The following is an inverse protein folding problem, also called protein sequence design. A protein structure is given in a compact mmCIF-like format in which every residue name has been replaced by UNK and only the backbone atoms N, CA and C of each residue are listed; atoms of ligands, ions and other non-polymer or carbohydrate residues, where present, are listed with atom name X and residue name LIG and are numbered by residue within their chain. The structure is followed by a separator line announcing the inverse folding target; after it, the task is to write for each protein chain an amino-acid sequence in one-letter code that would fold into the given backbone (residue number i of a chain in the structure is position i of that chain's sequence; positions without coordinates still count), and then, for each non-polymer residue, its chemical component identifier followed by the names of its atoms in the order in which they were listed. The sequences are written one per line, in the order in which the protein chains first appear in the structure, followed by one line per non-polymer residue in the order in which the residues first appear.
data_IF_868866827479
#
_entry.id   IF_868866827479
#
_cell.length_a   1.000
_cell.length_b   1.000
_cell.length_c   1.000
_cell.angle_alpha   90.00
_cell.angle_beta   90.00
_cell.angle_gamma   90.00
#
_symmetry.space_group_name_H-M   'P 1'
#
loop_
_entity.id
_entity.type
_entity.pdbx_description
1 polymer ?
#
# COMPACT_ATOMS: atom_id res chain seq x y z
N UNK A 1 -34.38 5.30 -22.44
CA UNK A 1 -34.04 6.64 -22.18
C UNK A 1 -32.62 6.37 -22.25
N UNK A 2 -31.67 7.89 -22.86
CA UNK A 2 -30.53 7.81 -22.97
C UNK A 2 -29.67 7.57 -21.53
N UNK A 3 -28.91 6.61 -21.70
CA UNK A 3 -28.10 6.90 -20.36
C UNK A 3 -27.13 8.08 -20.47
N UNK A 4 -26.93 8.27 -18.98
CA UNK A 4 -26.07 10.09 -18.30
C UNK A 4 -24.80 9.02 -18.71
N UNK A 5 -23.79 10.04 -19.24
CA UNK A 5 -22.41 9.61 -19.57
C UNK A 5 -21.35 10.74 -19.00
N UNK A 6 -20.31 10.07 -17.89
CA UNK A 6 -19.40 10.53 -17.53
C UNK A 6 -18.06 10.51 -18.17
N UNK A 7 -17.27 12.34 -17.94
CA UNK A 7 -16.42 12.11 -19.04
C UNK A 7 -15.60 13.41 -18.30
N UNK A 8 -14.59 13.75 -18.84
CA UNK A 8 -13.61 14.79 -18.23
C UNK A 8 -13.76 16.51 -19.39
N UNK A 9 -13.75 17.41 -18.68
CA UNK A 9 -13.10 18.67 -19.45
C UNK A 9 -11.74 18.68 -20.22
N UNK A 10 -11.89 18.42 -21.07
CA UNK A 10 -10.12 18.55 -22.13
C UNK A 10 -10.09 20.16 -22.71
N UNK A 11 -10.90 21.05 -22.43
CA UNK A 11 -10.84 22.89 -22.82
C UNK A 11 -12.11 23.07 -22.49
N UNK A 12 -11.91 25.06 -22.28
CA UNK A 12 -13.28 25.54 -22.08
C UNK A 12 -12.97 27.01 -22.55
N UNK A 13 -13.52 27.14 -24.18
CA UNK A 13 -13.88 28.43 -24.99
C UNK A 13 -15.12 28.83 -24.72
N UNK A 14 -15.22 29.92 -23.65
CA UNK A 14 -16.78 30.37 -23.23
C UNK A 14 -16.73 31.68 -24.63
N UNK A 15 -15.65 32.28 -25.23
CA UNK A 15 -16.23 33.23 -25.91
C UNK A 15 -16.81 32.65 -27.22
N UNK A 16 -16.44 31.63 -27.85
CA UNK A 16 -16.47 30.82 -28.96
C UNK A 16 -17.79 30.05 -28.24
N UNK A 17 -18.56 30.16 -27.07
CA UNK A 17 -19.28 28.93 -26.89
C UNK A 17 -19.10 27.65 -26.49
N UNK A 18 -18.11 27.19 -26.65
CA UNK A 18 -17.70 25.78 -26.89
C UNK A 18 -17.26 25.07 -25.45
N UNK A 19 -17.25 23.87 -24.93
CA UNK A 19 -17.03 23.30 -23.96
C UNK A 19 -16.92 21.66 -24.71
N UNK A 20 -14.95 22.24 -24.72
CA UNK A 20 -15.13 20.34 -25.57
C UNK A 20 -13.94 19.36 -24.55
N UNK A 21 -15.10 18.39 -24.30
CA UNK A 21 -15.00 16.85 -23.28
C UNK A 21 -14.47 15.74 -24.07
N UNK A 22 -13.56 15.13 -23.25
CA UNK A 22 -12.68 13.88 -23.38
C UNK A 22 -13.89 12.62 -24.32
N UNK A 23 -13.17 12.53 -25.69
CA UNK A 23 -13.95 11.35 -26.14
C UNK A 23 -14.22 9.58 -25.20
N UNK A 24 -15.35 9.41 -25.25
CA UNK A 24 -15.75 8.04 -24.27
C UNK A 24 -14.76 6.68 -24.90
N UNK A 25 -14.56 6.74 -25.82
CA UNK A 25 -13.96 5.40 -26.83
C UNK A 25 -12.75 6.31 -26.49
N UNK A 26 -11.18 5.33 -26.89
CA UNK A 26 -10.01 5.81 -27.68
C UNK A 26 -10.21 5.69 -28.45
N UNK A 27 -10.93 4.38 -29.62
CA UNK A 27 -11.00 3.86 -30.70
C UNK A 27 -11.97 5.06 -31.67
N UNK A 28 -12.94 6.21 -31.12
CA UNK A 28 -13.01 7.41 -31.65
C UNK A 28 -12.32 8.47 -32.15
N UNK A 29 -12.32 9.13 -33.28
CA UNK A 29 -11.55 10.31 -33.65
C UNK A 29 -11.74 11.60 -33.10
N UNK A 30 -13.29 11.78 -32.77
CA UNK A 30 -13.65 13.32 -32.15
C UNK A 30 -13.48 13.18 -30.93
N UNK A 31 -13.57 14.10 -30.52
CA UNK A 31 -13.89 14.86 -28.64
C UNK A 31 -15.64 14.82 -28.82
N UNK A 32 -16.20 15.25 -27.08
CA UNK A 32 -17.25 15.90 -27.21
C UNK A 32 -17.23 16.88 -27.58
N UNK A 33 -18.76 17.66 -27.73
CA UNK A 33 -18.58 19.02 -27.79
C UNK A 33 -19.80 19.93 -27.42
N UNK A 34 -20.13 20.85 -26.01
CA UNK A 34 -20.98 21.23 -25.37
C UNK A 34 -21.03 22.67 -26.02
N UNK A 35 -22.18 22.86 -26.44
CA UNK A 35 -22.28 23.88 -27.46
C UNK A 35 -23.36 24.87 -26.09
N UNK A 36 -23.64 26.54 -25.80
CA UNK A 36 -23.30 26.91 -25.23
C UNK A 36 -25.18 26.80 -25.16
N UNK A 37 -26.24 26.53 -25.97
CA UNK A 37 -27.12 26.10 -26.11
C UNK A 37 -27.87 25.09 -25.21
N UNK A 38 -27.02 24.26 -25.14
CA UNK A 38 -27.32 23.13 -24.22
C UNK A 38 -26.50 22.80 -23.09
N UNK A 39 -25.57 23.69 -22.64
CA UNK A 39 -25.04 23.82 -20.73
C UNK A 39 -25.88 25.11 -20.38
N UNK A 40 -26.64 26.46 -20.91
CA UNK A 40 -26.67 27.60 -20.48
C UNK A 40 -28.19 27.77 -19.63
N UNK A 41 -28.90 26.45 -20.10
CA UNK A 41 -30.02 26.30 -19.13
C UNK A 41 -29.75 25.48 -17.51
N UNK A 42 -28.45 24.65 -17.81
CA UNK A 42 -28.40 23.57 -17.21
C UNK A 42 -27.03 23.95 -15.68
N UNK A 43 -26.14 25.11 -16.27
CA UNK A 43 -25.36 25.34 -15.68
C UNK A 43 -25.44 26.71 -15.43
N UNK A 44 -25.53 27.91 -14.08
CA UNK A 44 -25.16 28.72 -13.72
C UNK A 44 -24.11 29.96 -14.15
N UNK A 45 -24.39 31.38 -14.00
CA UNK A 45 -23.46 32.12 -14.46
C UNK A 45 -22.06 31.67 -13.50
N UNK A 46 -22.12 31.46 -11.85
CA UNK A 46 -20.78 30.65 -11.21
C UNK A 46 -20.49 29.27 -11.49
N UNK A 47 -21.02 28.66 -12.31
CA UNK A 47 -20.99 27.32 -12.57
C UNK A 47 -19.63 27.42 -13.97
N UNK A 48 -20.07 28.38 -14.70
CA UNK A 48 -19.21 28.73 -16.01
C UNK A 48 -18.26 29.45 -15.74
N UNK A 49 -17.91 30.26 -14.83
CA UNK A 49 -16.85 30.77 -14.58
C UNK A 49 -15.85 30.02 -13.25
N UNK A 50 -16.29 28.93 -12.53
CA UNK A 50 -15.27 27.66 -12.16
C UNK A 50 -14.57 26.97 -13.08
N UNK A 51 -15.54 26.66 -14.24
CA UNK A 51 -15.37 25.87 -15.15
C UNK A 51 -14.08 25.71 -15.77
N UNK A 52 -13.35 24.43 -15.70
CA UNK A 52 -11.47 24.42 -16.05
C UNK A 52 -11.28 23.03 -16.69
N UNK A 53 -10.91 23.42 -17.55
CA UNK A 53 -9.84 21.74 -18.12
C UNK A 53 -9.14 20.77 -16.31
N UNK A 54 -9.84 19.27 -17.23
CA UNK A 54 -9.61 18.34 -15.69
C UNK A 54 -11.25 18.38 -15.07
N UNK A 55 -11.83 18.92 -15.28
CA UNK A 55 -13.69 18.87 -14.25
C UNK A 55 -14.15 17.64 -15.22
N UNK A 56 -14.58 17.19 -13.89
CA UNK A 56 -15.86 15.97 -14.44
C UNK A 56 -17.31 16.20 -14.44
N UNK A 57 -17.56 15.98 -15.73
CA UNK A 57 -19.35 16.30 -15.95
C UNK A 57 -19.88 15.09 -16.18
N UNK A 58 -20.86 15.47 -16.33
CA UNK A 58 -22.03 14.90 -16.36
C UNK A 58 -22.99 14.80 -17.60
N UNK A 59 -23.33 14.38 -18.61
CA UNK A 59 -24.46 14.75 -19.57
C UNK A 59 -24.94 13.81 -20.59
N UNK A 60 -26.26 13.76 -21.22
CA UNK A 60 -26.53 13.09 -22.08
C UNK A 60 -26.19 13.07 -23.70
N UNK A 61 -25.12 12.19 -24.00
CA UNK A 61 -24.28 12.28 -25.29
C UNK A 61 -25.77 12.25 -26.16
N UNK A 62 -25.68 13.27 -27.43
CA UNK A 62 -26.43 13.12 -28.79
C UNK A 62 -25.55 12.83 -29.82
N UNK A 63 -25.86 12.09 -30.66
CA UNK A 63 -25.61 12.68 -32.50
C UNK A 63 -25.85 13.00 -33.18
N UNK A 64 -25.09 14.07 -33.90
CA UNK A 64 -25.86 14.94 -34.98
C UNK A 64 -24.29 14.78 -36.13
N UNK A 65 -25.30 13.98 -37.21
CA UNK A 65 -24.25 13.83 -38.49
C UNK A 65 -23.02 12.60 -37.98
N UNK A 66 -21.57 13.22 -38.14
CA UNK A 66 -21.14 12.35 -37.27
C UNK A 66 -19.97 12.50 -36.38
N UNK A 67 -20.76 14.25 -35.46
CA UNK A 67 -20.16 14.53 -33.99
C UNK A 67 -21.39 14.25 -32.88
N UNK A 68 -20.20 14.17 -31.99
CA UNK A 68 -21.51 13.95 -30.92
C UNK A 68 -21.42 15.15 -30.00
N UNK A 69 -22.26 15.33 -29.33
CA UNK A 69 -22.73 16.39 -28.21
C UNK A 69 -22.92 16.25 -26.82
N UNK A 70 -22.45 16.97 -26.12
CA UNK A 70 -22.69 16.70 -24.17
C UNK A 70 -24.46 18.05 -24.38
N UNK A 71 -25.35 17.41 -23.98
CA UNK A 71 -26.54 17.87 -23.78
C UNK A 71 -26.73 18.08 -22.31
N UNK A 72 -27.37 18.86 -21.68
CA UNK A 72 -27.80 19.29 -20.27
C UNK A 72 -26.37 19.05 -19.21
N UNK A 73 -25.26 19.21 -19.47
CA UNK A 73 -23.98 19.38 -18.58
C UNK A 73 -24.26 20.20 -17.44
N UNK A 74 -24.00 18.87 -16.55
CA UNK A 74 -23.63 18.86 -15.28
C UNK A 74 -22.28 18.85 -14.72
N UNK A 75 -21.80 19.79 -13.99
CA UNK A 75 -20.37 19.47 -13.56
C UNK A 75 -20.52 19.32 -12.07
N UNK A 76 -20.25 17.58 -11.81
CA UNK A 76 -19.56 17.10 -10.78
C UNK A 76 -18.73 17.93 -9.97
N UNK A 77 -19.67 18.60 -9.27
CA UNK A 77 -18.79 20.14 -8.16
C UNK A 77 -17.27 19.48 -7.97
N UNK A 78 -16.53 19.97 -8.70
CA UNK A 78 -14.88 20.09 -8.42
C UNK A 78 -14.97 20.47 -6.84
N UNK A 79 -14.52 19.81 -5.74
CA UNK A 79 -14.44 20.07 -4.66
C UNK A 79 -12.88 20.81 -4.74
N UNK A 80 -13.18 21.98 -4.59
CA UNK A 80 -12.04 22.80 -4.83
C UNK A 80 -11.83 22.77 -3.21
N UNK A 81 -10.41 22.35 -3.18
CA UNK A 81 -9.73 22.18 -1.77
C UNK A 81 -9.03 23.46 -1.40
N UNK A 82 -9.43 24.37 -0.63
CA UNK A 82 -8.53 25.51 -0.49
C UNK A 82 -8.33 25.18 1.17
N UNK A 83 -7.16 26.53 1.75
CA UNK A 83 -6.49 26.84 2.76
C UNK A 83 -6.61 28.48 2.76
N UNK A 84 -7.40 28.69 3.86
CA UNK A 84 -7.57 29.94 4.36
C UNK A 84 -7.49 29.68 6.06
N UNK A 85 -7.43 31.01 7.03
CA UNK A 85 -7.61 30.88 8.57
C UNK A 85 -9.03 31.40 8.70
N UNK A 86 -9.37 30.63 9.91
CA UNK A 86 -10.06 31.05 11.50
C UNK A 86 -10.39 32.40 11.25
N UNK A 87 -11.77 33.21 10.94
CA UNK A 87 -11.71 34.08 11.40
C UNK A 87 -12.66 34.57 12.45
N UNK A 88 -13.54 33.63 13.07
CA UNK A 88 -15.05 33.83 14.06
C UNK A 88 -14.54 32.34 14.20
N UNK A 89 -15.02 32.06 15.67
CA UNK A 89 -16.08 31.22 16.07
C UNK A 89 -16.78 31.31 16.91
N UNK A 90 -18.19 30.67 16.42
CA UNK A 90 -19.34 30.78 17.26
C UNK A 90 -19.51 29.53 18.13
N UNK A 91 -19.13 29.67 19.53
CA UNK A 91 -19.56 28.78 19.95
C UNK A 91 -20.95 27.80 20.85
N UNK A 92 -21.64 28.73 20.64
CA UNK A 92 -22.91 28.82 21.02
C UNK A 92 -23.88 27.69 20.26
N UNK A 93 -23.46 28.83 18.24
CA UNK A 93 -24.22 27.44 17.54
C UNK A 93 -23.24 26.65 16.60
N UNK A 94 -22.15 26.26 17.40
CA UNK A 94 -21.49 25.38 16.74
C UNK A 94 -21.05 25.77 15.55
N UNK A 95 -20.26 26.97 14.64
CA UNK A 95 -20.00 27.52 13.65
C UNK A 95 -18.60 28.35 14.01
N UNK A 96 -18.50 27.96 12.21
CA UNK A 96 -16.92 28.34 11.89
C UNK A 96 -16.97 29.28 11.13
N UNK A 97 -16.48 30.65 11.07
CA UNK A 97 -16.68 31.53 9.62
C UNK A 97 -14.81 32.13 9.58
N UNK A 98 -14.72 31.55 8.18
CA UNK A 98 -13.43 31.26 7.76
C UNK A 98 -13.25 32.17 6.96
N UNK A 99 -11.88 33.09 6.79
CA UNK A 99 -11.55 34.16 5.57
C UNK A 99 -12.26 33.53 4.09
N UNK A 100 -12.34 34.25 3.32
CA UNK A 100 -12.60 34.15 1.66
C UNK A 100 -11.14 34.08 1.05
N UNK A 101 -11.19 33.63 0.06
CA UNK A 101 -9.49 33.19 -0.54
C UNK A 101 -9.59 33.77 -1.93
N UNK A 102 -10.55 34.60 -2.09
CA UNK A 102 -9.94 35.75 -3.11
C UNK A 102 -10.74 37.52 -2.98
N UNK A 103 -10.02 38.35 -3.26
CA UNK A 103 -10.85 39.53 -3.15
C UNK A 103 -12.13 40.00 -4.31
N UNK A 104 -12.14 39.20 -4.79
CA UNK A 104 -13.43 39.15 -5.58
C UNK A 104 -14.47 38.05 -5.48
N UNK A 105 -13.98 37.73 -4.46
CA UNK A 105 -15.40 37.13 -3.37
C UNK A 105 -15.96 37.98 -2.01
N UNK A 106 -17.06 38.13 -2.23
CA UNK A 106 -17.65 39.05 -1.27
C UNK A 106 -18.02 38.95 -0.05
N UNK A 107 -18.40 37.53 0.27
CA UNK A 107 -18.71 37.18 1.14
C UNK A 107 -17.52 36.07 2.10
N UNK A 108 -17.79 35.86 3.31
CA UNK A 108 -16.66 34.55 3.95
C UNK A 108 -17.33 32.48 3.86
N UNK A 109 -16.13 32.16 4.28
CA UNK A 109 -16.51 30.81 4.22
C UNK A 109 -17.34 30.37 5.60
N UNK A 110 -18.47 29.76 5.36
CA UNK A 110 -19.65 29.26 6.76
C UNK A 110 -19.43 27.89 6.73
N UNK A 111 -18.83 27.36 8.33
CA UNK A 111 -18.33 25.98 8.43
C UNK A 111 -19.75 25.86 9.77
N UNK A 112 -20.28 24.85 9.27
CA UNK A 112 -21.39 24.46 10.45
C UNK A 112 -20.83 22.78 10.89
N UNK A 113 -21.37 22.52 12.56
CA UNK A 113 -21.02 21.16 12.91
C UNK A 113 -21.11 20.18 11.86
N UNK A 114 -22.19 19.80 11.08
CA UNK A 114 -22.42 18.75 10.40
C UNK A 114 -21.31 18.51 9.20
N UNK A 115 -20.56 19.45 9.14
CA UNK A 115 -19.42 19.59 8.12
C UNK A 115 -18.29 19.29 8.53
N UNK A 116 -17.81 19.19 9.74
CA UNK A 116 -16.76 19.32 10.67
C UNK A 116 -16.48 18.18 11.68
N UNK A 117 -17.89 17.79 11.80
CA UNK A 117 -18.21 16.61 13.27
C UNK A 117 -17.46 15.19 13.03
N UNK A 118 -17.09 15.29 11.44
CA UNK A 118 -16.45 13.70 11.27
C UNK A 118 -15.18 13.66 11.46
N UNK A 119 -14.22 15.04 11.53
CA UNK A 119 -12.90 15.20 11.77
C UNK A 119 -12.47 15.86 13.15
N UNK A 120 -13.50 16.97 13.23
CA UNK A 120 -13.24 17.80 14.67
C UNK A 120 -13.84 16.99 15.66
N UNK A 121 -13.24 16.23 16.70
CA UNK A 121 -13.84 16.01 18.05
C UNK A 121 -14.21 17.34 19.03
N UNK A 122 -15.16 17.13 19.81
CA UNK A 122 -15.57 18.07 20.84
C UNK A 122 -14.47 19.12 21.47
N UNK A 123 -13.44 18.19 21.62
CA UNK A 123 -11.87 18.47 22.33
C UNK A 123 -11.23 19.41 21.55
N UNK A 124 -10.69 19.16 20.29
CA UNK A 124 -10.07 19.50 18.99
C UNK A 124 -11.00 21.09 18.52
N UNK A 125 -12.60 20.51 18.85
CA UNK A 125 -13.10 22.24 18.22
C UNK A 125 -13.02 23.42 19.74
N UNK A 126 -13.06 23.12 20.64
CA UNK A 126 -12.86 23.63 22.10
C UNK A 126 -11.35 24.52 21.85
N UNK A 127 -10.51 23.58 21.06
CA UNK A 127 -9.14 23.89 21.51
C UNK A 127 -8.93 25.34 19.99
N UNK A 128 -9.62 24.83 19.20
CA UNK A 128 -9.68 26.04 18.23
C UNK A 128 -9.14 27.20 18.34
N UNK A 129 -8.76 27.78 18.24
CA UNK A 129 -8.00 29.60 17.87
C UNK A 129 -8.52 30.77 17.15
N UNK A 130 -9.20 31.62 17.02
CA UNK A 130 -8.99 32.60 15.42
C UNK A 130 -7.38 32.99 15.06
N UNK A 131 -7.64 32.65 13.43
CA UNK A 131 -6.39 32.79 13.09
C UNK A 131 -5.63 31.18 12.51
N UNK A 132 -6.23 30.36 13.13
CA UNK A 132 -5.82 28.60 12.60
C UNK A 132 -5.91 28.67 11.07
N UNK A 133 -5.06 28.09 10.69
CA UNK A 133 -4.97 27.68 9.64
C UNK A 133 -5.66 26.18 8.68
N UNK A 134 -6.75 26.27 8.49
CA UNK A 134 -7.88 24.92 8.00
C UNK A 134 -7.83 24.93 6.89
N UNK A 135 -7.97 24.00 5.84
CA UNK A 135 -8.22 23.48 4.85
C UNK A 135 -9.64 22.64 4.75
N UNK A 136 -10.17 22.95 3.42
CA UNK A 136 -11.60 22.31 3.76
C UNK A 136 -12.14 23.02 2.08
N UNK A 137 -13.11 21.51 1.63
CA UNK A 137 -13.47 21.59 0.79
C UNK A 137 -14.32 22.80 0.40
N UNK A 138 -14.54 23.59 -0.61
CA UNK A 138 -15.67 25.17 -1.14
C UNK A 138 -16.80 24.25 -1.52
N UNK A 139 -17.81 24.90 -0.62
CA UNK A 139 -18.80 24.48 -1.80
C UNK A 139 -20.02 25.79 -1.51
N UNK A 140 -20.68 25.96 -2.59
CA UNK A 140 -21.28 27.11 -2.67
C UNK A 140 -23.06 26.46 -3.21
N UNK A 141 -23.90 26.94 -1.72
CA UNK A 141 -25.16 26.81 -1.87
C UNK A 141 -26.07 28.15 -1.65
N UNK A 142 -27.11 28.73 -2.66
CA UNK A 142 -28.10 29.70 -2.46
C UNK A 142 -27.49 30.74 -2.13
N UNK A 143 -26.30 30.98 -2.82
CA UNK A 143 -25.01 32.26 -3.06
C UNK A 143 -25.02 32.78 -1.69
N UNK A 144 -24.26 31.56 -0.82
CA UNK A 144 -23.44 31.27 0.44
C UNK A 144 -22.75 30.13 0.27
N UNK A 145 -21.14 30.64 0.74
CA UNK A 145 -20.21 29.82 0.81
C UNK A 145 -20.05 28.90 2.13
N UNK A 146 -20.00 27.73 1.00
CA UNK A 146 -19.81 26.90 2.83
C UNK A 146 -18.48 26.14 2.63
N UNK A 147 -18.17 26.21 3.86
CA UNK A 147 -16.80 25.01 3.76
C UNK A 147 -17.20 23.69 4.83
N UNK A 148 -16.93 22.87 3.48
CA UNK A 148 -17.32 21.29 4.00
C UNK A 148 -15.71 20.58 4.22
N UNK A 149 -16.15 19.33 5.05
CA UNK A 149 -15.05 18.68 5.45
C UNK A 149 -13.47 19.64 5.64
N UNK A 150 -13.51 20.53 7.11
CA UNK A 150 -12.48 21.09 7.77
C UNK A 150 -11.92 20.27 8.68
N UNK A 151 -10.39 20.56 8.32
CA UNK A 151 -9.49 20.13 8.86
C UNK A 151 -8.09 21.31 9.00
N UNK A 152 -7.77 21.27 10.45
CA UNK A 152 -7.13 22.06 11.31
C UNK A 152 -5.48 21.52 10.65
N UNK A 153 -4.93 22.77 10.15
CA UNK A 153 -3.45 22.63 9.67
C UNK A 153 -2.70 23.47 10.42
N UNK A 154 -2.15 22.04 11.63
CA UNK A 154 -0.93 22.53 12.40
C UNK A 154 0.66 23.45 11.89
N UNK A 155 1.02 23.71 12.66
CA UNK A 155 2.41 24.50 12.47
C UNK A 155 3.50 23.84 12.03
N UNK A 156 3.16 22.39 11.59
CA UNK A 156 4.08 21.41 10.56
C UNK A 156 3.77 21.37 9.47
N UNK A 157 2.51 21.79 9.05
CA UNK A 157 2.18 21.61 7.60
C UNK A 157 2.35 22.61 7.07
N UNK A 158 2.72 24.08 7.41
CA UNK A 158 2.91 25.47 6.91
C UNK A 158 4.62 25.40 6.45
N UNK A 159 5.25 24.83 6.04
CA UNK A 159 6.27 24.73 5.32
C UNK A 159 6.01 24.34 3.91
N UNK A 160 6.52 25.18 3.00
CA UNK A 160 6.13 24.70 1.54
C UNK A 160 6.47 23.29 1.35
N UNK A 161 5.44 22.84 1.07
CA UNK A 161 5.81 20.85 0.55
C UNK A 161 6.29 20.53 -0.47
N UNK A 162 7.90 20.67 0.04
CA UNK A 162 8.32 19.42 -0.54
C UNK A 162 7.78 18.09 0.70
N UNK A 163 6.78 17.48 0.28
CA UNK A 163 6.50 16.30 0.61
C UNK A 163 7.56 15.81 1.73
N UNK A 164 8.65 15.81 2.60
CA UNK A 164 9.46 15.07 3.22
C UNK A 164 8.65 14.06 3.94
N UNK A 165 8.73 13.36 3.30
CA UNK A 165 7.98 12.04 3.72
C UNK A 165 9.23 11.03 4.69
N UNK A 166 8.43 11.32 6.18
CA UNK A 166 9.22 10.62 7.17
C UNK A 166 9.34 9.45 7.14
N UNK A 167 10.05 9.06 6.38
CA UNK A 167 10.14 7.48 6.67
C UNK A 167 10.67 6.60 7.10
N UNK A 168 11.28 7.56 8.48
CA UNK A 168 11.48 6.65 10.02
C UNK A 168 10.14 6.48 10.61
N UNK A 169 9.68 7.51 10.88
CA UNK A 169 8.31 7.58 10.88
C UNK A 169 6.98 6.45 10.32
N UNK A 170 7.28 6.53 8.98
CA UNK A 170 6.87 5.16 8.17
C UNK A 170 7.42 3.85 8.90
N UNK A 171 8.65 3.66 8.72
CA UNK A 171 8.99 2.17 9.53
C UNK A 171 8.83 1.82 10.24
N UNK A 172 8.96 3.00 11.42
CA UNK A 172 8.30 2.87 13.03
C UNK A 172 6.27 2.13 13.03
N UNK A 173 6.11 3.21 12.32
CA UNK A 173 4.67 2.71 12.26
C UNK A 173 4.56 1.28 11.49
N UNK A 174 5.06 0.77 10.42
CA UNK A 174 5.32 -0.17 9.73
C UNK A 174 5.38 -1.45 10.62
N UNK A 175 6.23 -1.41 11.71
CA UNK A 175 7.48 -2.39 12.22
C UNK A 175 6.44 -2.63 13.21
N UNK A 176 5.79 -1.09 14.45
CA UNK A 176 4.72 -1.47 15.29
C UNK A 176 3.41 -2.39 14.90
N UNK A 177 3.06 -1.62 13.86
CA UNK A 177 1.86 -2.96 13.00
C UNK A 177 2.30 -4.09 12.60
N UNK A 178 3.59 -4.56 12.57
CA UNK A 178 3.94 -6.18 12.27
C UNK A 178 4.06 -6.37 13.85
N UNK A 179 4.63 -6.04 14.53
CA UNK A 179 4.38 -6.27 16.14
C UNK A 179 3.23 -6.94 16.54
N UNK A 180 2.45 -5.75 16.72
CA UNK A 180 0.97 -6.01 17.04
C UNK A 180 0.32 -7.32 16.20
N UNK A 181 0.02 -7.87 14.88
CA UNK A 181 -0.18 -8.31 14.07
C UNK A 181 0.65 -10.05 14.60
N UNK A 182 1.87 -10.16 15.00
CA UNK A 182 2.66 -10.96 15.58
C UNK A 182 1.85 -11.72 16.37
N UNK A 183 1.55 -10.70 17.89
CA UNK A 183 1.07 -11.11 18.65
C UNK A 183 -0.40 -12.09 19.32
N UNK A 184 -1.19 -11.45 17.97
CA UNK A 184 -2.43 -12.02 17.98
C UNK A 184 -2.27 -12.98 17.17
N UNK A 185 -1.68 -13.98 16.10
CA UNK A 185 -1.21 -15.48 15.53
C UNK A 185 -1.37 -15.60 16.88
N UNK A 186 -2.14 -17.05 16.27
CA UNK A 186 -2.20 -18.34 17.29
C UNK A 186 -2.66 -19.32 16.64
N UNK A 187 -2.63 -19.38 15.25
CA UNK A 187 -2.81 -20.73 14.07
C UNK A 187 -1.81 -20.80 13.14
N UNK A 188 -1.20 -21.83 13.44
CA UNK A 188 0.37 -22.19 12.54
C UNK A 188 -0.03 -22.11 11.07
N UNK A 189 -1.04 -22.45 10.27
CA UNK A 189 -0.74 -21.49 9.25
C UNK A 189 -1.12 -20.27 8.86
N UNK A 190 -1.78 -19.35 9.65
CA UNK A 190 -1.32 -17.95 9.84
C UNK A 190 0.29 -17.18 10.30
N UNK A 191 0.35 -17.96 11.26
CA UNK A 191 1.72 -18.04 11.79
C UNK A 191 2.86 -18.54 10.22
N UNK A 192 2.88 -19.46 9.55
CA UNK A 192 3.54 -19.37 8.19
C UNK A 192 3.12 -18.48 6.97
N UNK A 193 2.70 -17.79 7.08
CA UNK A 193 2.06 -17.06 6.21
C UNK A 193 2.76 -15.70 6.21
N UNK A 194 2.78 -15.12 7.80
CA UNK A 194 3.52 -14.39 8.43
C UNK A 194 4.79 -14.22 8.21
N UNK A 195 5.35 -15.07 8.69
CA UNK A 195 6.74 -15.76 8.42
C UNK A 195 7.46 -15.47 6.77
N UNK A 196 6.55 -15.81 5.94
CA UNK A 196 7.03 -15.88 4.15
C UNK A 196 6.61 -14.18 3.78
N UNK A 197 5.64 -13.74 4.91
CA UNK A 197 5.55 -12.41 3.96
C UNK A 197 7.10 -11.28 5.20
N UNK A 198 7.56 -11.93 6.05
CA UNK A 198 8.71 -10.95 6.80
C UNK A 198 10.02 -11.67 5.88
N UNK A 199 10.34 -12.51 5.31
CA UNK A 199 11.07 -12.72 4.57
C UNK A 199 11.26 -11.96 3.47
N UNK A 200 9.97 -11.84 2.67
CA UNK A 200 9.84 -10.94 1.52
C UNK A 200 9.96 -9.62 1.63
N UNK A 201 9.33 -9.18 2.77
CA UNK A 201 10.27 -7.68 3.40
C UNK A 201 11.36 -7.54 3.80
N UNK A 202 12.32 -8.67 4.21
CA UNK A 202 13.43 -9.09 3.99
C UNK A 202 14.32 -9.13 3.31
N UNK A 203 13.56 -9.22 1.65
CA UNK A 203 14.50 -8.54 0.03
C UNK A 203 14.83 -9.85 0.00
N UNK A 204 14.53 -11.06 0.81
CA UNK A 204 15.42 -12.19 -0.08
C UNK A 204 15.47 -12.58 -1.28
N UNK A 205 16.18 -12.95 -2.05
CA UNK A 205 16.37 -13.05 -3.57
C UNK A 205 15.68 -14.24 -3.68
N UNK A 206 16.01 -15.42 -3.63
CA UNK A 206 15.22 -16.52 -3.61
C UNK A 206 14.88 -16.88 -2.30
N UNK A 207 13.25 -16.99 -2.42
CA UNK A 207 12.03 -18.12 -1.50
C UNK A 207 11.31 -18.78 -2.25
N UNK A 208 11.15 -20.01 -1.83
CA UNK A 208 9.93 -21.26 -2.31
C UNK A 208 9.04 -21.63 -1.07
N UNK A 209 7.70 -21.02 -0.80
CA UNK A 209 6.81 -21.31 -0.12
C UNK A 209 6.55 -23.36 -0.44
N UNK A 210 6.31 -23.98 0.13
CA UNK A 210 5.77 -25.29 -0.05
C UNK A 210 4.25 -25.12 0.31
N UNK A 211 3.61 -25.54 -0.95
CA UNK A 211 2.40 -24.98 -1.31
C UNK A 211 1.72 -26.41 -0.11
N UNK A 212 0.62 -25.63 0.87
CA UNK A 212 -0.11 -26.32 1.66
C UNK A 212 -0.86 -27.48 1.26
N UNK A 213 -1.57 -27.72 0.15
CA UNK A 213 -1.91 -28.82 -0.46
C UNK A 213 -1.12 -30.05 -0.55
N UNK A 214 0.23 -29.62 -0.34
CA UNK A 214 1.45 -30.92 -0.25
C UNK A 214 2.80 -30.80 0.43
N UNK A 215 1.73 -30.50 1.73
CA UNK A 215 2.76 -29.72 3.06
C UNK A 215 2.84 -31.52 4.26
N UNK A 216 2.28 -32.57 3.62
CA UNK A 216 2.36 -33.70 3.84
C UNK A 216 3.91 -34.05 4.66
N UNK A 217 4.29 -33.59 5.82
CA UNK A 217 5.59 -34.11 6.65
C UNK A 217 6.77 -32.88 5.90
N UNK A 218 6.66 -32.27 5.08
CA UNK A 218 7.53 -30.94 4.01
C UNK A 218 7.68 -29.98 4.90
N UNK A 219 9.07 -29.65 4.69
CA UNK A 219 8.90 -27.84 5.23
C UNK A 219 7.93 -26.69 4.80
N UNK A 220 8.26 -25.71 5.47
CA UNK A 220 6.96 -24.82 4.90
C UNK A 220 7.63 -24.02 3.78
N UNK A 221 8.98 -23.85 3.38
CA UNK A 221 9.20 -23.51 2.62
C UNK A 221 11.43 -23.06 2.60
N UNK A 222 12.07 -22.57 1.23
CA UNK A 222 13.17 -22.32 1.21
C UNK A 222 13.71 -21.17 0.91
N UNK A 223 14.55 -20.91 0.94
CA UNK A 223 15.30 -19.45 1.00
C UNK A 223 16.81 -19.50 0.27
N UNK A 224 16.85 -19.14 -0.38
CA UNK A 224 18.59 -18.33 -0.65
C UNK A 224 18.61 -17.01 -0.74
N UNK A 225 19.92 -16.22 -0.54
CA UNK A 225 20.68 -15.67 0.07
C UNK A 225 21.91 -15.79 -0.84
N UNK A 226 21.63 -14.80 -2.08
CA UNK A 226 23.00 -15.08 -3.05
C UNK A 226 23.77 -13.69 -2.46
N UNK A 227 25.28 -13.66 -2.79
CA UNK A 227 26.15 -12.94 -2.80
C UNK A 227 26.33 -11.86 -4.21
N UNK A 228 25.46 -10.96 -4.18
CA UNK A 228 26.02 -9.95 -5.24
C UNK A 228 27.03 -10.24 -6.17
N UNK A 229 28.24 -9.65 -5.21
CA UNK A 229 29.39 -9.63 -6.17
C UNK A 229 29.93 -10.84 -7.22
N UNK A 230 29.36 -12.10 -6.35
CA UNK A 230 29.76 -13.68 -6.87
C UNK A 230 28.43 -14.44 -7.75
N UNK A 231 27.48 -13.57 -7.73
CA UNK A 231 26.00 -14.44 -7.89
C UNK A 231 25.89 -15.99 -7.55
N UNK A 232 26.90 -16.02 -6.63
CA UNK A 232 26.87 -17.38 -5.78
C UNK A 232 25.97 -17.23 -4.41
N UNK A 233 25.22 -18.73 -4.04
CA UNK A 233 24.29 -18.80 -2.44
C UNK A 233 25.46 -18.72 -1.59
N UNK A 234 25.00 -18.02 -0.94
CA UNK A 234 26.15 -17.70 0.44
C UNK A 234 25.54 -18.33 2.02
N UNK A 235 24.07 -18.34 1.65
CA UNK A 235 23.27 -18.82 2.81
C UNK A 235 22.10 -20.24 1.99
N UNK A 236 21.62 -21.10 2.21
CA UNK A 236 20.35 -21.48 1.86
C UNK A 236 20.07 -22.69 3.10
N UNK A 237 18.75 -22.40 3.04
CA UNK A 237 17.83 -22.63 4.21
C UNK A 237 16.37 -23.20 3.96
N UNK A 238 16.42 -24.40 4.50
CA UNK A 238 15.10 -25.18 4.70
C UNK A 238 14.35 -24.46 5.86
N UNK A 239 13.72 -24.46 5.63
CA UNK A 239 12.57 -23.31 7.16
C UNK A 239 11.55 -24.34 7.12
N UNK A 240 10.67 -24.34 8.91
CA UNK A 240 9.66 -24.85 9.21
C UNK A 240 9.57 -24.13 10.40
N UNK A 241 8.10 -23.63 10.43
CA UNK A 241 7.24 -22.65 11.60
C UNK A 241 6.60 -23.48 12.53
N UNK A 242 6.36 -23.00 13.65
CA UNK A 242 5.80 -23.61 14.55
C UNK A 242 5.63 -22.82 16.13
N UNK A 243 4.27 -23.15 16.47
CA UNK A 243 3.66 -22.55 17.43
C UNK A 243 3.92 -23.32 18.68
N UNK A 244 4.28 -24.28 18.51
CA UNK A 244 4.35 -25.56 19.27
C UNK A 244 5.75 -25.26 20.50
N UNK A 245 5.87 -25.24 21.67
CA UNK A 245 6.78 -24.94 22.49
C UNK A 245 7.66 -26.37 22.64
N UNK A 246 7.27 -27.60 22.87
CA UNK A 246 7.53 -28.96 22.58
C UNK A 246 8.23 -29.49 20.73
N UNK A 247 8.11 -28.47 20.02
CA UNK A 247 8.58 -28.74 18.60
C UNK A 247 9.90 -29.83 19.05
N UNK A 248 10.84 -29.68 19.50
CA UNK A 248 12.39 -30.48 19.11
C UNK A 248 11.58 -31.93 19.24
N UNK A 249 10.45 -32.19 19.96
CA UNK A 249 10.76 -33.48 20.58
C UNK A 249 10.04 -34.12 18.91
N UNK A 250 9.21 -33.31 18.34
CA UNK A 250 7.96 -33.74 17.37
C UNK A 250 8.61 -33.87 16.11
N UNK A 251 9.24 -32.59 16.19
CA UNK A 251 10.11 -32.34 14.84
C UNK A 251 11.23 -33.07 14.42
N UNK A 252 12.03 -34.20 15.21
CA UNK A 252 13.04 -34.42 15.63
C UNK A 252 13.36 -35.51 13.75
N UNK A 253 12.22 -36.33 13.50
CA UNK A 253 12.18 -37.08 12.27
C UNK A 253 12.24 -35.78 11.31
N UNK A 254 11.48 -34.92 10.91
CA UNK A 254 11.31 -33.66 9.85
C UNK A 254 12.78 -33.17 9.83
N UNK A 255 13.19 -32.59 11.07
CA UNK A 255 14.59 -32.30 10.56
C UNK A 255 15.75 -33.09 10.11
N UNK A 256 15.74 -34.31 10.38
CA UNK A 256 16.66 -35.43 9.83
C UNK A 256 16.40 -35.43 8.38
N UNK A 257 15.12 -35.26 7.98
CA UNK A 257 14.71 -35.74 6.45
C UNK A 257 15.13 -34.22 5.54
N UNK A 258 15.07 -33.03 6.61
CA UNK A 258 15.79 -31.48 5.86
C UNK A 258 17.26 -31.99 5.49
N UNK A 259 17.83 -32.35 6.37
CA UNK A 259 19.12 -32.28 6.52
C UNK A 259 19.22 -33.36 5.02
N UNK A 260 19.01 -34.38 4.90
CA UNK A 260 19.06 -35.18 3.95
C UNK A 260 18.30 -34.50 2.52
N UNK A 261 17.50 -33.63 2.75
CA UNK A 261 17.15 -33.04 1.31
C UNK A 261 18.07 -31.79 1.16
N UNK A 262 18.57 -30.95 2.61
CA UNK A 262 19.55 -30.04 1.66
C UNK A 262 20.44 -30.35 1.10
N UNK A 263 20.96 -31.51 1.21
CA UNK A 263 22.30 -32.16 0.91
C UNK A 263 22.00 -32.25 -0.31
N UNK A 264 21.08 -32.57 -1.05
CA UNK A 264 21.01 -33.15 -2.29
C UNK A 264 21.34 -32.05 -3.50
N UNK A 265 21.43 -32.20 -4.28
CA UNK A 265 21.91 -31.37 -5.85
C UNK A 265 20.83 -30.58 -6.24
N UNK A 266 19.34 -30.77 -5.99
CA UNK A 266 17.90 -30.23 -6.37
C UNK A 266 17.03 -30.78 -5.45
N UNK A 267 16.03 -30.03 -5.27
CA UNK A 267 14.58 -30.55 -5.18
C UNK A 267 13.49 -29.42 -5.42
N UNK A 268 12.35 -30.39 -5.98
CA UNK A 268 11.50 -29.97 -6.92
C UNK A 268 9.99 -29.68 -5.73
N UNK A 269 9.75 -28.68 -6.36
CA UNK A 269 8.41 -27.75 -5.74
C UNK A 269 6.80 -27.34 -6.47
N UNK A 270 5.82 -28.13 -6.33
CA UNK A 270 5.21 -28.35 -7.60
C UNK A 270 3.90 -27.34 -7.10
N UNK A 271 4.18 -26.17 -7.94
CA UNK A 271 3.12 -25.01 -7.69
C UNK A 271 1.37 -25.47 -8.51
N UNK A 272 0.64 -25.15 -7.82
CA UNK A 272 -0.99 -25.01 -9.21
C UNK A 272 -1.16 -23.71 -9.27
N UNK A 273 -1.50 -23.37 -10.30
CA UNK A 273 -1.75 -21.78 -10.66
C UNK A 273 -3.33 -22.16 -11.44
N UNK A 274 -4.26 -21.74 -10.70
CA UNK A 274 -5.76 -21.50 -11.69
C UNK A 274 -5.31 -20.27 -12.51
N UNK A 275 -5.82 -20.70 -13.81
CA UNK A 275 -5.71 -20.33 -15.01
C UNK A 275 -7.09 -19.19 -15.17
N UNK A 276 -8.33 -20.36 -15.03
CA UNK A 276 -9.32 -20.12 -15.22
C UNK A 276 -10.20 -21.33 -13.77
N UNK A 277 -11.50 -20.80 -13.86
CA UNK A 277 -12.20 -21.39 -12.75
C UNK A 277 -12.42 -23.15 -12.97
N UNK A 278 -11.94 -23.42 -14.15
CA UNK A 278 -12.27 -24.72 -14.27
C UNK A 278 -10.44 -25.00 -14.90
N UNK A 279 -9.44 -25.03 -15.05
CA UNK A 279 -8.50 -25.21 -15.42
C UNK A 279 -7.08 -24.53 -14.46
N UNK A 280 -6.58 -25.88 -13.95
CA UNK A 280 -5.11 -26.14 -12.78
C UNK A 280 -4.62 -26.72 -13.82
N UNK A 281 -2.85 -25.28 -13.62
CA UNK A 281 -1.76 -25.80 -14.37
C UNK A 281 -0.77 -25.77 -13.22
N UNK A 282 -0.44 -27.24 -13.40
CA UNK A 282 0.62 -27.51 -12.18
C UNK A 282 2.03 -26.75 -12.90
N UNK A 283 3.41 -26.14 -12.07
CA UNK A 283 4.75 -25.42 -12.31
C UNK A 283 5.43 -26.33 -11.67
N UNK A 284 6.05 -27.25 -11.68
CA UNK A 284 7.20 -27.84 -11.57
C UNK A 284 8.19 -26.74 -11.36
N UNK A 285 8.81 -26.61 -10.12
CA UNK A 285 10.33 -25.86 -9.89
C UNK A 285 11.43 -26.07 -9.38
N UNK A 286 12.42 -26.71 -10.22
CA UNK A 286 13.22 -27.08 -9.78
C UNK A 286 14.29 -26.14 -8.87
N UNK A 287 14.72 -26.64 -7.55
CA UNK A 287 15.72 -25.57 -6.61
C UNK A 287 16.86 -26.59 -6.53
N UNK A 288 18.14 -26.25 -6.99
CA UNK A 288 19.07 -26.48 -7.30
C UNK A 288 19.83 -25.72 -5.79
N UNK A 289 20.67 -26.28 -5.40
CA UNK A 289 21.78 -26.40 -4.11
C UNK A 289 23.08 -26.72 -4.70
N UNK A 290 23.45 -25.43 -3.89
CA UNK A 290 25.09 -25.61 -3.99
C UNK A 290 26.11 -25.99 -2.91
N UNK A 291 26.99 -26.36 -3.27
CA UNK A 291 27.87 -27.53 -2.34
C UNK A 291 28.46 -26.72 -1.15
N UNK A 292 28.87 -25.25 -2.33
CA UNK A 292 29.58 -24.56 -1.10
C UNK A 292 29.15 -23.20 -0.57
N UNK A 293 27.44 -23.42 -0.64
CA UNK A 293 27.47 -22.63 0.66
C UNK A 293 26.70 -23.20 2.13
N UNK A 294 26.46 -22.15 2.88
CA UNK A 294 26.08 -22.40 4.09
C UNK A 294 25.23 -23.41 4.23
N UNK A 295 24.62 -24.42 4.80
CA UNK A 295 23.68 -24.86 4.73
C UNK A 295 22.80 -24.60 6.45
N UNK A 296 21.72 -24.05 6.28
CA UNK A 296 20.79 -24.15 7.49
C UNK A 296 19.72 -24.73 7.53
N UNK A 297 19.03 -25.22 8.54
CA UNK A 297 17.68 -25.48 8.92
C UNK A 297 17.03 -24.60 9.91
N UNK A 298 16.07 -24.26 9.85
CA UNK A 298 15.61 -22.87 10.76
C UNK A 298 14.16 -23.87 11.12
N UNK A 299 13.90 -23.77 12.57
CA UNK A 299 12.75 -23.75 12.90
C UNK A 299 12.65 -22.91 13.94
N UNK A 300 11.15 -22.21 12.98
CA UNK A 300 10.85 -20.59 12.95
C UNK A 300 9.91 -20.41 14.38
N UNK A 301 10.03 -19.91 15.32
CA UNK A 301 9.29 -19.56 16.95
C UNK A 301 8.97 -18.37 17.18
N UNK A 302 8.05 -18.25 18.21
CA UNK A 302 8.32 -17.10 18.93
C UNK A 302 8.64 -16.94 20.10
N UNK A 303 10.02 -17.45 20.00
CA UNK A 303 10.69 -18.03 21.66
C UNK A 303 12.03 -17.31 21.28
N UNK A 304 13.23 -18.14 21.81
CA UNK A 304 14.31 -17.08 21.11
C UNK A 304 15.26 -18.13 20.42
N UNK A 305 16.17 -17.03 19.54
CA UNK A 305 17.08 -18.02 18.69
C UNK A 305 18.00 -18.44 19.91
N UNK A 306 18.28 -20.16 19.18
CA UNK A 306 19.38 -20.47 19.67
C UNK A 306 20.19 -21.52 18.48
N UNK A 307 21.31 -22.40 18.68
CA UNK A 307 21.77 -23.49 18.11
C UNK A 307 21.28 -24.48 18.69
N UNK A 308 20.55 -25.43 18.05
CA UNK A 308 19.51 -26.39 18.41
C UNK A 308 20.92 -27.54 17.95
N UNK A 309 21.57 -27.75 16.97
CA UNK A 309 22.37 -28.72 16.57
C UNK A 309 23.88 -27.97 15.60
N UNK A 310 24.55 -28.77 15.43
CA UNK A 310 25.72 -28.50 14.19
C UNK A 310 25.99 -30.05 14.00
N UNK A 311 25.50 -30.73 12.95
CA UNK A 311 26.13 -31.46 12.28
C UNK A 311 26.77 -31.82 11.31
N UNK A 312 27.61 -32.69 10.75
CA UNK A 312 28.67 -33.07 9.70
C UNK A 312 27.77 -33.86 8.83
N UNK A 313 27.33 -34.33 8.09
CA UNK A 313 26.63 -35.19 6.89
C UNK A 313 28.16 -35.61 5.92
N UNK A 314 27.84 -36.91 5.49
CA UNK A 314 28.84 -37.59 4.16
C UNK A 314 27.75 -37.34 2.79
N UNK A 315 28.51 -36.90 1.91
CA UNK A 315 27.62 -36.27 0.63
C UNK A 315 28.94 -36.27 0.10
N UNK A 316 28.52 -37.84 -1.17
CA UNK A 316 29.66 -37.98 -1.71
C UNK A 316 31.27 -38.20 -1.50
N UNK A 317 31.51 -38.62 -0.01
CA UNK A 317 32.57 -38.34 0.63
C UNK A 317 33.34 -36.82 0.61
N UNK A 318 32.84 -36.37 1.16
CA UNK A 318 32.95 -34.79 1.20
C UNK A 318 31.83 -34.76 2.79
N UNK A 319 32.33 -33.87 3.92
CA UNK A 319 31.91 -33.45 5.01
C UNK A 319 30.89 -32.28 5.13
N UNK A 320 29.55 -32.14 4.83
CA UNK A 320 29.43 -30.88 4.60
C UNK A 320 28.87 -30.57 6.22
N UNK A 321 29.10 -29.34 6.20
CA UNK A 321 28.55 -28.91 7.94
C UNK A 321 27.19 -28.00 7.44
N UNK A 322 26.14 -28.56 8.34
CA UNK A 322 24.69 -28.41 8.56
C UNK A 322 24.30 -27.72 9.81
N UNK A 323 23.84 -26.94 10.01
CA UNK A 323 23.65 -25.98 11.27
C UNK A 323 22.14 -26.29 11.33
N UNK A 324 21.44 -26.67 12.65
CA UNK A 324 20.22 -26.59 13.13
C UNK A 324 20.21 -25.28 14.05
N UNK A 325 19.04 -24.28 13.61
CA UNK A 325 18.88 -23.36 14.51
C UNK A 325 17.61 -23.46 15.03
N UNK A 326 16.79 -23.00 15.89
CA UNK A 326 15.22 -22.63 16.22
C UNK A 326 16.49 -20.75 15.91
N UNK A 327 15.02 -20.34 15.14
CA UNK A 327 15.09 -18.80 15.17
C UNK A 327 14.07 -18.04 15.69
N UNK A 328 13.98 -17.05 16.11
CA UNK A 328 13.03 -16.09 16.97
C UNK A 328 12.19 -15.52 15.58
N UNK A 329 11.26 -15.40 15.71
CA UNK A 329 10.53 -13.77 14.31
C UNK A 329 10.99 -12.84 14.65
N UNK A 330 11.24 -12.72 15.98
CA UNK A 330 11.10 -11.45 16.83
C UNK A 330 12.54 -11.06 15.99
N UNK A 331 13.83 -11.69 16.35
CA UNK A 331 15.02 -11.65 15.45
C UNK A 331 14.60 -11.14 14.09
N UNK A 332 14.08 -11.79 13.28
CA UNK A 332 13.82 -11.54 12.16
C UNK A 332 13.25 -10.07 12.02
N UNK A 333 12.40 -9.78 12.89
CA UNK A 333 11.67 -8.43 12.40
C UNK A 333 12.30 -7.57 12.99
N UNK A 334 13.34 -7.45 13.75
CA UNK A 334 14.32 -6.49 14.67
C UNK A 334 15.76 -6.42 13.04
N UNK A 335 15.65 -7.72 12.08
CA UNK A 335 16.90 -7.47 11.24
C UNK A 335 16.07 -6.63 10.36
N UNK A 336 14.69 -6.71 9.95
CA UNK A 336 14.20 -6.14 9.38
C UNK A 336 13.76 -4.28 9.52
N UNK A 337 13.98 -3.90 11.13
CA UNK A 337 13.52 -2.57 11.59
C UNK A 337 14.64 -2.28 11.28
N UNK A 338 16.19 -2.45 11.41
CA UNK A 338 17.41 -2.07 11.31
C UNK A 338 17.26 -2.17 9.90
N UNK A 339 17.49 -3.19 8.90
CA UNK A 339 17.16 -3.00 7.66
C UNK A 339 16.36 -1.57 6.83
N UNK A 340 15.10 -1.38 7.45
CA UNK A 340 14.70 -0.32 6.94
C UNK A 340 15.02 0.71 7.40
N UNK A 341 15.66 1.06 8.70
CA UNK A 341 16.45 2.39 9.32
C UNK A 341 17.48 2.63 8.55
N UNK A 342 18.51 1.97 8.37
CA UNK A 342 19.19 2.03 7.40
C UNK A 342 19.24 3.10 6.41
N UNK A 343 19.80 4.43 6.31
CA UNK A 343 19.62 5.43 5.48
C UNK A 343 20.92 5.22 4.13
N UNK A 344 22.53 4.30 4.48
CA UNK A 344 23.15 3.85 3.83
C UNK A 344 22.40 2.81 2.96
N UNK A 345 23.43 2.76 1.78
CA UNK A 345 23.51 1.70 0.83
C UNK A 345 23.90 0.41 1.45
N UNK A 346 22.56 -0.23 2.20
CA UNK A 346 22.83 -1.95 2.63
C UNK A 346 22.48 -2.57 0.90
N UNK A 347 24.26 -3.43 0.59
CA UNK A 347 24.08 -4.37 -0.18
C UNK A 347 23.14 -5.72 0.63
N UNK A 348 22.62 -6.47 -0.31
CA UNK A 348 21.78 -7.79 -0.08
C UNK A 348 22.34 -8.62 0.98
N UNK A 349 24.42 -8.77 0.26
CA UNK A 349 25.07 -9.14 1.13
C UNK A 349 25.36 -8.79 2.89
N UNK A 350 24.91 -7.66 3.12
CA UNK A 350 25.05 -7.32 4.30
C UNK A 350 23.44 -8.21 5.36
N UNK A 351 22.74 -8.55 4.57
CA UNK A 351 21.23 -9.47 4.88
C UNK A 351 21.87 -10.85 5.11
N UNK A 352 22.67 -11.17 4.13
CA UNK A 352 23.09 -12.78 3.83
C UNK A 352 23.54 -12.50 5.25
N UNK A 353 25.04 -11.16 5.75
CA UNK A 353 25.78 -12.00 7.05
C UNK A 353 25.01 -11.36 8.39
N UNK A 354 23.97 -10.69 8.20
CA UNK A 354 22.97 -10.80 9.33
C UNK A 354 22.40 -12.37 9.91
N UNK A 355 21.25 -12.43 8.58
CA UNK A 355 21.00 -13.64 8.91
C UNK A 355 21.84 -15.07 9.01
N UNK A 356 22.87 -15.22 8.60
CA UNK A 356 23.77 -16.18 8.60
C UNK A 356 24.19 -16.35 10.83
N UNK A 357 24.45 -14.94 10.92
CA UNK A 357 24.96 -14.63 12.44
C UNK A 357 23.96 -14.43 13.25
N UNK A 358 22.87 -14.72 12.86
CA UNK A 358 21.19 -14.75 13.56
C UNK A 358 20.91 -15.95 14.96
#
# INVERSE_FOLDING_TARGET
MLDKVRSIIKDVNLDDGEIIIHKLDKNRKDDIVCKKAYYEKSLSRNDLESLKEGDEVEFYPTTIGSKIYAKELKILSNSSIHISTIKYIDREREQIIINRISREQDKDFLCIKQYYSHVLTDTLFKSLSVGDKVKFKSVIKDNKFYAELLEVLTTQELKEETIKVNTKFLTENLIESIRSSLNEINKGADFEDFVFFIFKLLGISEIYAVPKNNAGGRADGIFKVSNISTNTPKLEVIYDCTLDPNWEIKKKEQIKNYKSQICRSSMSIDYEFIESTSNKKIIKTSILFNNNSQKEIWIITKSSTRVVENSQEDISGEQMSILVKEVSIFDLIKILENKLHDTKYIKIDDIADRLKHI
#
